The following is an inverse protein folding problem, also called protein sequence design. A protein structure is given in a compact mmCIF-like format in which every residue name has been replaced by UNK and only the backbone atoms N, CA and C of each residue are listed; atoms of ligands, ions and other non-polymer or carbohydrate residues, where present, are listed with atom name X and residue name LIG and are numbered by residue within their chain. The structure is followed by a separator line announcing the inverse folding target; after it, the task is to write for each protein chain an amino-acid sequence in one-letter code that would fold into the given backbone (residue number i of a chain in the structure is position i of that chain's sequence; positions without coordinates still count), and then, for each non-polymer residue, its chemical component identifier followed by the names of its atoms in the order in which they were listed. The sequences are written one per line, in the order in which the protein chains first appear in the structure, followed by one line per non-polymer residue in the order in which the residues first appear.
data_IF_135483134607
#
_entry.id   IF_135483134607
#
_cell.length_a   1.000
_cell.length_b   1.000
_cell.length_c   1.000
_cell.angle_alpha   90.00
_cell.angle_beta   90.00
_cell.angle_gamma   90.00
#
_symmetry.space_group_name_H-M   'P 1'
#
loop_
_entity.id
_entity.type
_entity.pdbx_description
1 polymer ?
#
# COMPACT_ATOMS: atom_id res chain seq x y z
N UNK A 1 -18.41 -4.39 -18.13
CA UNK A 1 -17.06 -4.80 -18.82
C UNK A 1 -15.88 -4.47 -17.31
N UNK A 2 -15.60 -5.56 -16.71
CA UNK A 2 -14.78 -5.51 -15.32
C UNK A 2 -13.50 -4.38 -15.92
N UNK A 3 -13.32 -3.81 -14.40
CA UNK A 3 -12.81 -2.75 -14.76
C UNK A 3 -10.96 -2.81 -14.11
N UNK A 4 -10.25 -2.57 -14.66
CA UNK A 4 -9.03 -2.22 -13.70
C UNK A 4 -8.60 -0.94 -14.04
N UNK A 5 -7.96 -0.75 -12.20
CA UNK A 5 -7.03 0.69 -11.91
C UNK A 5 -6.29 0.56 -11.32
N UNK A 6 -5.21 0.81 -11.49
CA UNK A 6 -3.70 1.27 -10.48
C UNK A 6 -3.74 2.45 -9.91
N UNK A 7 -2.81 2.84 -8.79
CA UNK A 7 -2.74 3.92 -7.83
C UNK A 7 -1.41 3.37 -7.54
N UNK A 8 -0.20 4.50 -8.36
CA UNK A 8 1.04 4.42 -8.39
C UNK A 8 1.62 5.30 -7.53
N UNK A 9 2.33 5.37 -5.93
CA UNK A 9 2.64 6.27 -5.42
C UNK A 9 4.34 6.04 -5.29
N UNK A 10 4.99 7.33 -5.54
CA UNK A 10 6.62 7.25 -5.88
C UNK A 10 6.68 7.92 -4.22
N UNK A 11 7.29 7.56 -3.74
CA UNK A 11 8.25 8.18 -2.53
C UNK A 11 9.60 8.26 -2.56
N UNK A 12 10.67 9.31 -2.36
CA UNK A 12 12.10 9.32 -2.36
C UNK A 12 12.18 8.46 -0.77
N UNK A 13 13.02 8.03 -1.22
CA UNK A 13 13.94 7.42 0.38
C UNK A 13 14.71 9.12 1.09
N UNK A 14 15.10 9.56 -0.25
CA UNK A 14 16.27 10.67 0.98
C UNK A 14 16.05 12.32 -0.32
N UNK A 15 16.47 13.06 0.05
CA UNK A 15 16.63 14.04 -0.52
C UNK A 15 17.87 14.74 0.10
N UNK A 16 18.84 14.38 -0.03
CA UNK A 16 20.22 14.17 0.72
C UNK A 16 21.12 14.53 -0.73
N UNK A 17 21.62 15.39 -1.39
CA UNK A 17 22.61 15.42 -2.77
C UNK A 17 23.93 14.48 -2.67
N UNK A 18 23.97 13.95 -1.20
CA UNK A 18 25.26 13.20 -1.17
C UNK A 18 24.68 11.75 -1.18
N UNK A 19 23.56 11.36 -0.53
CA UNK A 19 23.49 10.21 -1.24
C UNK A 19 22.69 9.42 -2.48
N UNK A 20 22.37 8.41 -2.90
CA UNK A 20 22.21 7.79 -3.82
C UNK A 20 20.68 7.73 -4.20
N UNK A 21 20.30 8.00 -5.28
CA UNK A 21 18.95 8.28 -5.97
C UNK A 21 18.07 7.23 -5.59
N UNK A 22 16.88 6.95 -4.74
CA UNK A 22 16.55 5.97 -4.01
C UNK A 22 15.13 5.88 -4.49
N UNK A 23 13.85 5.51 -5.39
CA UNK A 23 12.30 6.08 -4.82
C UNK A 23 11.86 4.50 -5.01
N UNK A 24 10.83 4.57 -3.77
CA UNK A 24 10.19 3.49 -3.46
C UNK A 24 8.87 3.70 -4.42
N UNK A 25 8.27 2.66 -5.37
CA UNK A 25 7.05 2.68 -5.74
C UNK A 25 6.14 1.74 -5.11
N UNK A 26 5.02 2.56 -4.52
CA UNK A 26 3.73 1.76 -4.12
C UNK A 26 2.81 1.11 -5.02
N UNK A 27 2.40 0.57 -5.89
CA UNK A 27 0.88 0.18 -6.25
C UNK A 27 -0.05 -0.47 -5.59
N UNK A 28 -1.32 0.12 -5.58
CA UNK A 28 -2.31 -0.46 -5.74
C UNK A 28 -3.68 -0.63 -6.45
N UNK A 29 -3.98 -1.87 -6.49
CA UNK A 29 -5.03 -2.28 -7.36
C UNK A 29 -6.77 -1.60 -7.28
N UNK A 30 -7.20 -1.38 -8.04
CA UNK A 30 -9.16 -1.34 -7.73
C UNK A 30 -9.54 -1.81 -8.74
N UNK A 31 -9.87 -3.18 -8.33
CA UNK A 31 -10.76 -3.92 -8.86
C UNK A 31 -12.15 -3.95 -9.11
N UNK A 32 -13.10 -3.61 -10.40
CA UNK A 32 -13.93 -3.24 -10.17
C UNK A 32 -14.75 -4.49 -11.42
N UNK A 33 -15.75 -5.66 -9.95
CA UNK A 33 -16.31 -6.13 -10.64
C UNK A 33 -17.97 -5.94 -11.75
N UNK A 34 -17.93 -6.54 -12.94
CA UNK A 34 -19.49 -6.15 -13.71
C UNK A 34 -20.21 -6.52 -12.98
N UNK A 35 -20.62 -8.14 -12.20
CA UNK A 35 -22.09 -8.09 -11.70
C UNK A 35 -21.98 -8.75 -10.33
N UNK A 36 -21.62 -7.29 -9.99
CA UNK A 36 -21.76 -7.36 -8.03
C UNK A 36 -20.67 -8.59 -7.91
N UNK A 37 -20.07 -9.49 -8.30
CA UNK A 37 -19.33 -10.40 -8.26
C UNK A 37 -18.57 -10.56 -9.02
N UNK A 38 -16.99 -11.05 -8.93
CA UNK A 38 -16.18 -11.62 -9.96
C UNK A 38 -14.89 -12.21 -9.15
N UNK A 39 -14.40 -12.76 -10.67
CA UNK A 39 -13.00 -13.56 -9.50
C UNK A 39 -11.42 -12.78 -9.98
N UNK A 40 -10.26 -13.39 -9.44
CA UNK A 40 -8.86 -12.25 -10.38
C UNK A 40 -8.64 -12.14 -12.03
N UNK A 41 -9.22 -13.56 -12.36
CA UNK A 41 -9.17 -14.31 -13.30
C UNK A 41 -9.93 -13.01 -14.31
N UNK A 42 -10.84 -12.36 -13.74
CA UNK A 42 -11.26 -11.47 -15.09
C UNK A 42 -10.42 -10.58 -14.70
N UNK A 43 -9.75 -9.99 -14.03
CA UNK A 43 -8.58 -8.87 -13.74
C UNK A 43 -7.20 -9.47 -14.38
N UNK A 44 -6.45 -9.36 -15.49
CA UNK A 44 -5.75 -9.64 -16.33
C UNK A 44 -4.32 -9.18 -15.88
N UNK A 45 -4.35 -7.70 -15.61
CA UNK A 45 -2.77 -7.22 -14.75
C UNK A 45 -2.89 -7.60 -13.48
N UNK A 46 -3.76 -7.47 -12.40
CA UNK A 46 -4.00 -8.49 -11.63
C UNK A 46 -3.23 -9.96 -11.07
N UNK A 47 -3.81 -10.65 -12.30
CA UNK A 47 -3.71 -11.92 -12.11
C UNK A 47 -2.07 -12.74 -12.46
N UNK A 48 -1.76 -11.54 -13.05
CA UNK A 48 -0.38 -11.48 -13.90
C UNK A 48 0.80 -10.77 -12.85
N UNK A 49 0.19 -10.38 -12.39
CA UNK A 49 0.69 -9.03 -11.94
C UNK A 49 2.50 -8.79 -11.82
N UNK A 50 2.98 -9.68 -11.51
CA UNK A 50 4.50 -9.60 -11.60
C UNK A 50 5.43 -10.19 -12.81
N UNK A 51 4.34 -11.18 -13.59
CA UNK A 51 5.06 -10.94 -14.90
C UNK A 51 4.81 -9.95 -15.95
N UNK A 52 4.01 -9.23 -15.87
CA UNK A 52 3.64 -7.49 -16.46
C UNK A 52 5.03 -7.06 -15.55
N UNK A 53 5.03 -6.73 -14.17
CA UNK A 53 6.03 -5.79 -13.98
C UNK A 53 7.32 -6.07 -14.45
N UNK A 54 8.09 -7.91 -14.51
CA UNK A 54 9.08 -8.13 -15.17
C UNK A 54 9.27 -7.34 -16.42
N UNK A 55 7.97 -7.16 -17.50
CA UNK A 55 8.56 -6.69 -18.91
C UNK A 55 7.71 -5.39 -18.84
N UNK A 56 7.84 -4.67 -18.04
CA UNK A 56 7.58 -3.45 -17.84
C UNK A 56 8.69 -2.32 -17.99
N UNK A 57 8.44 -1.62 -18.62
CA UNK A 57 9.90 -0.07 -19.13
C UNK A 57 9.16 1.25 -17.83
N UNK A 58 10.25 1.01 -16.73
CA UNK A 58 10.24 2.00 -15.46
C UNK A 58 11.11 2.82 -15.56
N UNK A 59 10.90 3.97 -15.95
CA UNK A 59 11.99 5.16 -15.81
C UNK A 59 11.28 6.50 -15.08
N UNK A 60 12.19 7.16 -14.75
CA UNK A 60 12.37 8.42 -13.64
C UNK A 60 12.36 9.81 -14.67
N UNK A 61 11.47 10.76 -14.56
CA UNK A 61 11.35 11.70 -15.28
C UNK A 61 11.23 13.02 -14.03
N UNK A 62 12.42 13.88 -14.13
CA UNK A 62 12.06 14.91 -13.29
C UNK A 62 11.54 16.29 -14.32
N UNK A 63 11.08 17.12 -13.41
CA UNK A 63 10.96 18.57 -14.13
C UNK A 63 11.79 19.63 -13.79
N UNK A 64 12.20 20.36 -14.85
CA UNK A 64 13.08 21.34 -14.30
C UNK A 64 12.07 22.93 -14.72
N UNK A 65 12.92 24.00 -14.42
CA UNK A 65 12.59 25.09 -14.65
C UNK A 65 12.33 25.50 -16.21
N UNK A 66 11.33 25.82 -16.40
CA UNK A 66 10.74 26.45 -18.09
C UNK A 66 9.85 25.37 -18.68
N UNK A 67 9.32 23.85 -17.91
CA UNK A 67 8.86 23.05 -18.84
C UNK A 67 9.30 21.99 -18.80
N UNK A 68 10.99 22.11 -18.83
CA UNK A 68 11.78 21.04 -19.80
C UNK A 68 11.46 19.87 -18.66
N UNK A 69 12.02 18.36 -19.23
CA UNK A 69 11.47 17.43 -18.61
C UNK A 69 13.23 16.61 -19.00
N UNK A 70 13.62 16.10 -17.68
CA UNK A 70 14.70 15.17 -17.57
C UNK A 70 14.67 14.01 -17.50
N UNK A 71 15.18 12.86 -18.09
CA UNK A 71 15.01 11.68 -17.35
C UNK A 71 16.15 11.30 -16.62
N UNK A 72 15.72 11.12 -15.66
CA UNK A 72 16.84 10.38 -14.37
C UNK A 72 17.25 8.78 -14.70
N UNK A 73 18.28 8.83 -14.73
CA UNK A 73 18.99 7.17 -15.06
C UNK A 73 18.64 6.78 -13.50
N UNK A 74 17.78 5.36 -13.52
CA UNK A 74 17.04 4.80 -12.28
C UNK A 74 17.59 3.39 -12.99
N UNK A 75 17.70 2.39 -12.36
CA UNK A 75 17.54 1.13 -12.32
C UNK A 75 16.66 0.38 -11.87
N UNK A 76 15.03 -0.33 -12.39
CA UNK A 76 13.95 -0.40 -11.32
C UNK A 76 14.52 -2.27 -10.43
N UNK A 77 14.56 -2.10 -9.61
CA UNK A 77 14.89 -3.35 -8.53
C UNK A 77 14.01 -4.27 -8.69
N UNK A 78 13.67 -5.03 -10.00
CA UNK A 78 13.00 -6.02 -10.16
C UNK A 78 13.56 -7.57 -10.13
N UNK A 79 14.54 -7.89 -9.62
CA UNK A 79 15.45 -9.05 -9.52
C UNK A 79 14.79 -9.99 -8.05
N UNK A 80 14.04 -9.26 -7.27
CA UNK A 80 13.89 -9.67 -6.31
C UNK A 80 12.07 -10.31 -6.53
N UNK A 81 11.59 -9.98 -7.66
CA UNK A 81 10.04 -10.96 -8.22
C UNK A 81 10.17 -12.10 -8.39
N UNK A 82 8.84 -12.64 -7.56
CA UNK A 82 8.64 -13.66 -7.77
C UNK A 82 7.68 -14.41 -8.05
N UNK A 83 7.80 -14.90 -9.33
CA UNK A 83 6.35 -14.72 -10.51
C UNK A 83 5.63 -16.21 -9.65
N UNK A 84 5.83 -17.13 -9.49
CA UNK A 84 5.40 -18.17 -9.19
C UNK A 84 4.49 -17.99 -7.90
N UNK A 85 4.95 -16.85 -7.36
CA UNK A 85 4.30 -17.28 -5.71
C UNK A 85 3.09 -16.56 -6.06
N UNK A 86 2.71 -15.64 -7.11
CA UNK A 86 1.75 -14.48 -6.98
C UNK A 86 0.50 -14.85 -7.00
N UNK A 87 0.48 -15.79 -8.31
CA UNK A 87 -0.79 -16.77 -8.33
C UNK A 87 -0.94 -17.50 -7.76
N UNK A 88 -0.23 -18.02 -6.54
CA UNK A 88 -0.19 -19.06 -5.02
C UNK A 88 -1.09 -18.18 -4.14
N UNK A 89 -0.41 -16.50 -4.12
CA UNK A 89 -1.56 -15.89 -2.93
C UNK A 89 -3.23 -15.61 -3.36
N UNK A 90 -2.79 -14.96 -4.99
CA UNK A 90 -3.69 -14.61 -5.91
C UNK A 90 -4.22 -15.46 -6.83
N UNK A 91 -5.07 -16.67 -6.45
CA UNK A 91 -5.68 -17.48 -7.68
C UNK A 91 -6.60 -16.93 -8.47
N UNK A 92 -6.58 -17.16 -9.77
CA UNK A 92 -7.71 -16.60 -10.77
C UNK A 92 -9.04 -17.14 -10.40
N UNK A 93 -9.30 -18.01 -9.36
CA UNK A 93 -10.68 -18.43 -8.61
C UNK A 93 -11.02 -17.12 -7.74
N UNK A 94 -9.87 -16.69 -7.36
CA UNK A 94 -10.28 -15.54 -5.59
C UNK A 94 -11.07 -14.64 -6.18
N UNK A 95 -12.46 -15.17 -5.05
CA UNK A 95 -13.55 -14.11 -5.58
C UNK A 95 -12.97 -12.50 -4.98
N UNK A 96 -13.24 -11.51 -5.87
CA UNK A 96 -13.32 -10.00 -5.98
C UNK A 96 -15.07 -9.29 -5.39
N UNK A 97 -15.16 -9.22 -4.66
CA UNK A 97 -16.18 -8.61 -4.36
C UNK A 97 -15.84 -6.84 -4.45
N UNK A 98 -16.96 -6.17 -5.29
CA UNK A 98 -17.00 -4.49 -5.44
C UNK A 98 -17.45 -4.29 -4.23
N UNK A 99 -16.74 -2.72 -4.43
CA UNK A 99 -16.48 -2.09 -3.01
C UNK A 99 -18.02 -1.17 -2.00
N UNK A 100 -17.90 -2.20 -1.22
CA UNK A 100 -19.50 -1.42 -0.47
C UNK A 100 -18.91 -0.53 0.44
N UNK A 101 -19.95 0.85 -0.03
CA UNK A 101 -19.44 2.07 0.83
C UNK A 101 -20.38 1.68 2.13
N UNK A 102 -19.37 1.57 3.42
CA UNK A 102 -19.53 1.86 4.57
C UNK A 102 -20.50 2.46 5.18
N UNK A 103 -21.65 2.19 5.66
CA UNK A 103 -23.01 2.63 6.46
C UNK A 103 -22.35 2.74 7.64
N UNK A 104 -21.58 4.28 7.34
CA UNK A 104 -21.26 5.22 8.96
C UNK A 104 -22.01 5.74 9.84
N UNK A 105 -23.46 5.71 9.63
CA UNK A 105 -24.63 5.70 10.16
C UNK A 105 -25.03 4.51 11.39
N UNK A 106 -24.75 3.56 10.72
CA UNK A 106 -24.80 2.33 11.47
C UNK A 106 -24.06 2.00 12.36
N UNK A 107 -22.50 2.72 12.64
CA UNK A 107 -21.95 2.06 13.70
C UNK A 107 -22.41 3.37 14.54
N UNK A 108 -22.65 2.86 15.93
CA UNK A 108 -22.23 3.76 16.96
C UNK A 108 -20.75 4.06 17.44
N UNK A 109 -20.91 5.69 17.17
CA UNK A 109 -20.32 6.62 17.33
C UNK A 109 -19.52 6.74 18.75
N UNK A 110 -18.51 6.14 19.02
CA UNK A 110 -17.88 6.30 20.69
C UNK A 110 -17.01 7.49 20.43
N UNK A 111 -17.40 8.81 20.64
CA UNK A 111 -16.76 9.88 20.73
C UNK A 111 -15.78 10.03 22.11
N UNK A 112 -14.85 10.01 21.59
CA UNK A 112 -13.99 10.11 23.15
C UNK A 112 -13.71 11.61 23.45
N UNK A 113 -14.08 12.45 24.76
CA UNK A 113 -13.99 13.60 24.50
C UNK A 113 -12.39 14.04 24.82
N UNK A 114 -12.21 14.80 23.91
CA UNK A 114 -10.77 15.00 22.99
C UNK A 114 -9.56 16.24 24.15
N UNK A 115 -10.58 16.71 25.25
CA UNK A 115 -9.54 17.54 26.70
C UNK A 115 -9.28 15.79 27.61
N UNK A 116 -9.24 14.63 27.52
CA UNK A 116 -9.20 14.13 28.46
C UNK A 116 -7.74 13.21 27.40
N UNK A 117 -7.67 13.37 25.98
CA UNK A 117 -7.24 12.82 25.05
C UNK A 117 -5.49 13.13 25.50
N UNK A 118 -5.20 14.06 25.75
CA UNK A 118 -3.72 15.14 25.80
C UNK A 118 -3.37 14.46 27.17
N UNK A 119 -4.16 13.85 28.14
CA UNK A 119 -3.45 13.37 28.95
C UNK A 119 -3.29 11.88 29.31
N UNK A 120 -4.18 11.39 28.47
CA UNK A 120 -4.07 9.44 27.66
C UNK A 120 -2.31 9.78 27.39
N UNK A 121 -2.47 10.40 26.22
CA UNK A 121 -1.36 10.61 25.67
C UNK A 121 0.07 10.78 26.48
N UNK A 122 -0.24 11.68 27.25
CA UNK A 122 1.69 11.89 27.94
C UNK A 122 1.35 10.53 28.83
N UNK A 123 0.94 10.13 29.42
CA UNK A 123 0.92 8.69 30.46
C UNK A 123 1.00 7.60 29.35
N UNK A 124 0.75 6.99 28.09
CA UNK A 124 1.14 6.47 26.96
C UNK A 124 2.76 6.41 26.75
N UNK A 125 2.93 7.68 26.06
CA UNK A 125 4.29 8.59 25.84
C UNK A 125 5.46 8.13 27.62
N UNK A 126 5.07 8.17 28.50
CA UNK A 126 5.83 8.26 30.09
C UNK A 126 5.92 6.47 30.03
N UNK A 127 5.11 5.53 29.43
CA UNK A 127 4.90 4.56 30.01
C UNK A 127 5.75 3.56 28.93
N UNK A 128 5.58 4.14 27.46
CA UNK A 128 6.40 4.08 26.42
C UNK A 128 7.80 4.09 26.85
N UNK A 129 7.93 4.82 27.65
CA UNK A 129 10.07 5.28 27.69
C UNK A 129 10.50 4.82 29.27
N UNK A 130 9.10 3.86 29.55
CA UNK A 130 9.69 2.87 31.00
C UNK A 130 9.59 1.36 30.34
N UNK A 131 9.22 0.78 29.22
CA UNK A 131 8.44 -0.78 28.74
C UNK A 131 9.73 -1.08 27.98
N UNK A 132 11.11 -0.69 27.63
CA UNK A 132 12.14 -0.59 27.32
C UNK A 132 11.83 -1.16 25.51
N UNK A 133 13.17 0.02 24.74
CA UNK A 133 13.21 -0.01 23.03
C UNK A 133 12.95 -1.63 22.32
N UNK A 134 13.04 -2.85 22.96
CA UNK A 134 13.49 -3.61 22.58
C UNK A 134 12.91 -5.21 22.97
N UNK A 135 11.58 -5.11 23.01
CA UNK A 135 10.79 -5.76 23.18
C UNK A 135 9.16 -5.50 22.44
N UNK A 136 8.82 -6.71 21.92
CA UNK A 136 7.70 -6.71 20.62
C UNK A 136 6.59 -6.40 21.63
N UNK A 137 5.62 -5.57 21.76
CA UNK A 137 4.34 -5.95 22.86
C UNK A 137 3.30 -7.00 22.03
N UNK A 138 3.14 -7.87 23.27
CA UNK A 138 2.68 -8.84 22.75
C UNK A 138 1.26 -8.93 22.71
N UNK A 139 0.45 -9.54 22.15
CA UNK A 139 -0.89 -9.34 21.89
C UNK A 139 -1.69 -10.41 23.22
N UNK A 140 -2.30 -9.44 23.11
CA UNK A 140 -3.17 -9.85 24.87
C UNK A 140 -4.09 -10.46 24.51
N UNK A 141 -4.34 -12.48 24.64
CA UNK A 141 -5.62 -12.25 23.76
C UNK A 141 -7.02 -12.05 24.76
N UNK A 142 -8.03 -11.77 23.70
CA UNK A 142 -9.31 -11.37 24.29
C UNK A 142 -9.85 -12.16 25.40
N UNK A 143 -10.48 -11.97 26.36
CA UNK A 143 -11.58 -13.10 27.35
C UNK A 143 -12.77 -13.08 26.46
N UNK A 144 -12.84 -14.20 26.72
CA UNK A 144 -14.11 -15.11 25.84
C UNK A 144 -15.38 -14.43 26.42
#
# INVERSE_FOLDING_TARGET
MAVESFLVTALPRSADPAEEVHVSLFVTHRLTPDRGEGVVGDFPNVADWTKRLAAAKIGLVGRTGGGTTLAIPVTPALAALRPAIWPQVFPADLPVRPWRTPELTAVPWRSFPAHRMQQHALLVHAISLFSSPVSSPTVRAMPS
#
